data_IF_049532762825
#
_entry.id   IF_049532762825
#
_cell.length_a   1.000
_cell.length_b   1.000
_cell.length_c   1.000
_cell.angle_alpha   90.00
_cell.angle_beta   90.00
_cell.angle_gamma   90.00
#
_symmetry.space_group_name_H-M   'P 1'
#
loop_
_entity.id
_entity.type
_entity.pdbx_description
1 polymer ?
#
# COMPACT_ATOMS: atom_id res chain seq x y z
N UNK A 1 1.42 6.02 3.01
CA UNK A 1 1.50 6.10 1.74
C UNK A 1 0.50 7.22 1.62
N UNK A 2 0.84 7.79 0.71
CA UNK A 2 -0.21 8.91 -0.23
C UNK A 2 -1.02 8.38 -0.99
N UNK A 3 -0.69 7.16 -1.50
CA UNK A 3 -1.64 6.19 -2.50
C UNK A 3 -2.99 5.86 -1.85
N UNK A 4 -2.78 5.27 -0.33
CA UNK A 4 -4.25 4.72 0.31
C UNK A 4 -5.33 6.07 0.38
N UNK A 5 -4.93 7.56 1.36
CA UNK A 5 -5.51 8.67 0.85
C UNK A 5 -5.85 8.81 -0.02
N UNK A 6 -5.04 9.33 -0.80
CA UNK A 6 -5.57 10.28 -2.16
C UNK A 6 -6.76 9.13 -3.29
N UNK A 7 -6.36 7.92 -2.66
CA UNK A 7 -7.06 7.07 -3.63
C UNK A 7 -8.80 6.94 -2.94
N UNK A 8 -8.66 6.69 -2.07
CA UNK A 8 -9.88 6.46 -0.79
C UNK A 8 -10.62 8.05 -1.30
N UNK A 9 -9.60 9.33 -1.97
CA UNK A 9 -10.56 10.68 -1.77
C UNK A 9 -10.96 10.67 -2.92
N UNK A 10 -10.53 9.79 -3.98
CA UNK A 10 -11.34 9.54 -5.38
C UNK A 10 -9.82 9.85 -6.47
N UNK A 11 -8.76 10.39 -6.41
CA UNK A 11 -7.98 10.44 -6.94
C UNK A 11 -7.34 9.86 -7.99
N UNK A 12 -7.89 9.65 -9.10
CA UNK A 12 -7.66 8.65 -9.77
C UNK A 12 -6.05 8.25 -10.46
N UNK A 13 -5.70 9.21 -10.45
CA UNK A 13 -3.94 9.19 -10.84
C UNK A 13 -3.29 8.39 -9.78
N UNK A 14 -4.06 8.61 -8.50
CA UNK A 14 -3.39 7.49 -7.37
C UNK A 14 -3.64 5.91 -7.47
N UNK A 15 -4.29 5.67 -8.33
CA UNK A 15 -4.45 3.98 -8.99
C UNK A 15 -4.43 3.60 -10.23
N UNK A 16 -3.36 4.55 -10.31
CA UNK A 16 -2.91 4.10 -11.89
C UNK A 16 -1.87 3.05 -11.49
N UNK A 17 -2.22 2.27 -12.93
CA UNK A 17 -0.84 1.11 -13.12
C UNK A 17 0.36 1.06 -12.67
N UNK A 18 0.92 2.16 -12.58
CA UNK A 18 2.71 2.28 -12.23
C UNK A 18 2.59 2.36 -10.98
N UNK A 19 1.40 3.01 -9.88
CA UNK A 19 1.36 2.77 -8.91
C UNK A 19 1.25 1.31 -8.30
N UNK A 20 0.31 0.57 -8.77
CA UNK A 20 0.23 -1.04 -8.36
C UNK A 20 1.54 -1.82 -8.73
N UNK A 21 2.14 -1.37 -9.67
CA UNK A 21 3.53 -2.15 -10.74
C UNK A 21 4.18 -1.93 -8.67
N UNK A 22 5.11 -0.56 -8.47
CA UNK A 22 5.75 -0.32 -7.11
C UNK A 22 4.72 -0.97 -6.18
N UNK A 23 3.63 -1.37 -5.94
CA UNK A 23 3.34 -1.93 -4.76
C UNK A 23 3.25 -3.32 -4.84
N UNK A 24 3.39 -3.92 -5.92
CA UNK A 24 4.13 -5.42 -6.39
C UNK A 24 5.02 -5.41 -6.02
N UNK A 25 5.96 -4.90 -6.47
CA UNK A 25 7.31 -4.54 -6.64
C UNK A 25 8.13 -4.44 -5.54
N UNK A 26 7.60 -3.62 -4.09
CA UNK A 26 7.73 -3.51 -2.70
C UNK A 26 7.41 -4.99 -1.79
N UNK A 27 6.91 -6.02 -2.41
CA UNK A 27 6.70 -7.04 -1.62
C UNK A 27 7.91 -7.66 -1.53
N UNK A 28 8.00 -8.68 -0.38
CA UNK A 28 8.88 -9.39 -0.28
C UNK A 28 8.42 -11.03 -0.90
N UNK A 29 9.32 -12.07 -1.13
CA UNK A 29 8.71 -13.56 -1.30
C UNK A 29 7.43 -14.08 -0.86
N UNK A 30 7.24 -13.34 0.55
CA UNK A 30 6.14 -13.87 1.18
C UNK A 30 5.01 -13.05 1.30
N UNK A 31 4.94 -11.81 0.36
CA UNK A 31 3.78 -11.14 0.06
C UNK A 31 3.64 -9.97 1.37
N UNK A 32 4.59 -9.75 2.45
CA UNK A 32 4.44 -8.65 2.98
C UNK A 32 5.71 -7.55 2.83
N UNK A 33 5.53 -6.33 3.53
CA UNK A 33 6.77 -5.34 3.39
C UNK A 33 7.62 -5.23 4.46
N UNK A 34 8.76 -4.88 4.18
CA UNK A 34 9.90 -4.93 4.78
C UNK A 34 9.31 -3.36 5.60
N UNK A 35 10.38 -3.32 6.55
CA UNK A 35 10.81 -1.08 7.06
C UNK A 35 12.38 -1.27 6.66
N UNK A 36 12.10 -0.39 6.05
CA UNK A 36 13.61 0.48 5.75
C UNK A 36 14.36 0.80 7.62
N UNK A 37 15.43 0.18 7.12
CA UNK A 37 16.19 0.26 8.65
C UNK A 37 16.37 1.58 9.28
N UNK A 38 15.41 2.57 9.83
CA UNK A 38 15.37 3.70 10.32
C UNK A 38 16.19 3.75 11.91
N UNK A 39 17.71 4.62 11.64
CA UNK A 39 17.96 4.91 13.01
C UNK A 39 17.27 6.29 13.77
N UNK A 40 15.83 6.27 13.63
CA UNK A 40 15.42 7.58 13.96
C UNK A 40 13.82 6.79 15.12
N UNK A 41 14.34 6.84 16.27
CA UNK A 41 13.50 6.00 17.20
C UNK A 41 11.98 7.09 17.26
N UNK A 42 10.94 6.89 15.86
CA UNK A 42 9.58 7.31 16.02
C UNK A 42 8.66 6.07 15.45
N UNK A 43 7.84 6.33 16.34
CA UNK A 43 6.89 5.28 16.71
C UNK A 43 6.85 3.54 16.09
N UNK A 44 6.39 2.83 17.47
CA UNK A 44 6.44 1.39 17.47
C UNK A 44 5.75 0.71 16.20
N UNK A 45 6.74 0.46 15.23
CA UNK A 45 6.04 -0.39 13.95
C UNK A 45 6.76 -1.81 14.68
N UNK A 46 5.69 -2.97 14.72
CA UNK A 46 6.19 -3.82 15.04
C UNK A 46 6.69 -4.90 14.04
N UNK A 47 7.89 -5.62 13.87
CA UNK A 47 8.42 -6.88 12.76
C UNK A 47 7.59 -7.79 13.37
N UNK A 48 6.70 -8.41 12.63
CA UNK A 48 6.46 -9.49 12.40
C UNK A 48 7.15 -10.73 11.42
N UNK A 49 6.36 -12.05 11.83
CA UNK A 49 7.15 -12.64 10.68
C UNK A 49 7.93 -12.45 9.06
N UNK A 50 8.56 -13.37 8.89
CA UNK A 50 9.29 -13.29 7.89
C UNK A 50 10.07 -11.11 7.96
N UNK A 51 10.17 -10.93 9.17
CA UNK A 51 11.17 -9.79 8.95
C UNK A 51 10.29 -8.38 8.12
N UNK A 52 9.02 -8.83 8.19
CA UNK A 52 8.02 -7.56 7.62
C UNK A 52 7.62 -6.64 8.85
N UNK A 53 7.41 -5.55 8.52
CA UNK A 53 6.61 -4.23 9.68
C UNK A 53 5.02 -4.69 8.95
N UNK A 54 4.04 -4.90 10.16
CA UNK A 54 2.73 -4.82 10.64
C UNK A 54 2.25 -3.58 9.92
N UNK A 55 3.45 -2.62 9.76
CA UNK A 55 2.46 -0.75 9.61
C UNK A 55 2.46 -0.36 7.93
N UNK A 56 3.96 -1.08 7.73
CA UNK A 56 4.02 -1.06 6.02
C UNK A 56 3.22 -1.99 5.20
N UNK A 57 2.84 -3.37 6.15
CA UNK A 57 2.32 -4.75 5.46
C UNK A 57 0.63 -3.91 5.36
N UNK A 58 0.16 -3.31 6.43
CA UNK A 58 -1.30 -2.80 6.52
C UNK A 58 -1.48 -1.94 5.50
N UNK A 59 -0.50 -1.03 5.49
CA UNK A 59 -0.76 0.32 4.65
C UNK A 59 -0.78 -0.34 3.00
N UNK A 60 0.02 -1.60 2.51
CA UNK A 60 0.32 -2.22 1.15
C UNK A 60 -0.87 -2.97 1.13
N UNK A 61 -1.23 -3.70 2.14
CA UNK A 61 -2.47 -4.61 1.81
C UNK A 61 -4.20 -3.73 1.68
N UNK A 62 -4.27 -2.28 2.63
CA UNK A 62 -5.11 -1.37 1.86
C UNK A 62 -4.72 -0.64 0.23
N UNK A 63 -3.64 -0.55 -0.08
CA UNK A 63 -3.56 0.14 -1.37
C UNK A 63 -3.69 -1.01 -2.15
N UNK A 64 -3.27 -2.24 -1.97
CA UNK A 64 -3.87 -3.25 -2.91
C UNK A 64 -5.45 -3.76 -2.87
N UNK A 65 -6.41 -3.30 -1.90
CA UNK A 65 -6.92 -3.49 -1.55
C UNK A 65 -8.35 -2.64 -3.05
N UNK A 66 -7.99 -1.18 -2.54
CA UNK A 66 -8.30 0.26 -3.18
C UNK A 66 -8.07 -0.45 -4.52
N UNK A 67 -6.57 -0.37 -5.42
CA UNK A 67 -6.47 -1.14 -6.47
C UNK A 67 -7.55 -2.17 -7.05
N UNK A 68 -7.58 -2.97 -6.34
CA UNK A 68 -9.21 -4.36 -6.51
C UNK A 68 -10.35 -3.60 -6.52
N UNK A 69 -10.51 -2.80 -6.01
CA UNK A 69 -11.99 -2.08 -6.09
C UNK A 69 -12.07 -1.36 -6.92
N UNK A 70 -11.26 -0.39 -7.78
CA UNK A 70 -11.00 0.37 -8.82
C UNK A 70 -11.79 -0.23 -10.37
N UNK A 71 -10.57 -2.02 -9.99
CA UNK A 71 -10.39 -2.63 -11.52
C UNK A 71 -12.25 -3.33 -11.35
N UNK A 72 -12.52 -3.58 -10.01
CA UNK A 72 -13.59 -4.36 -10.51
C UNK A 72 -15.23 -3.15 -10.79
N UNK A 73 -14.97 -2.19 -9.78
CA UNK A 73 -15.78 -1.07 -9.99
C UNK A 73 -15.23 0.31 -10.28
N UNK A 74 -15.59 0.79 -11.52
CA UNK A 74 -14.58 1.98 -12.66
C UNK A 74 -15.07 2.31 -12.49
N UNK A 75 -16.74 2.72 -12.19
CA UNK A 75 -17.72 3.60 -12.52
C UNK A 75 -18.72 4.52 -11.59
N UNK A 76 -17.95 4.22 -9.64
CA UNK A 76 -17.95 4.46 -8.60
C UNK A 76 -17.15 5.75 -8.53
N UNK A 77 -16.09 6.08 -9.20
CA UNK A 77 -15.23 7.08 -8.92
C UNK A 77 -15.32 8.18 -9.91
N UNK A 78 -16.04 8.23 -10.84
CA UNK A 78 -16.91 9.59 -11.85
C UNK A 78 -17.20 10.45 -10.76
N UNK A 79 -16.83 11.07 -10.24
CA UNK A 79 -17.42 12.75 -10.03
C UNK A 79 -17.03 13.67 -10.60
#
# INVERSE_FOLDING_TARGET
MLVVLCGMEGYAEFLDGKWLEKIMEWQNLYGCYESLPQNITKRTSFVIDFGCSDHSTGLGAAALALHLRFLLWPNIYIY
#
